data_IF_306164922433
#
_entry.id   IF_306164922433
#
_cell.length_a   1.000
_cell.length_b   1.000
_cell.length_c   1.000
_cell.angle_alpha   90.00
_cell.angle_beta   90.00
_cell.angle_gamma   90.00
#
_symmetry.space_group_name_H-M   'P 1'
#
loop_
_entity.id
_entity.type
_entity.pdbx_description
1 polymer ?
#
# COMPACT_ATOMS: atom_id res chain seq x y z
N UNK A 1 -28.51 -44.55 -47.81
CA UNK A 1 -27.70 -45.11 -46.13
C UNK A 1 -26.46 -44.83 -46.46
N UNK A 2 -25.76 -44.87 -45.44
CA UNK A 2 -24.54 -43.79 -45.14
C UNK A 2 -23.28 -43.93 -46.14
N UNK A 3 -22.81 -43.16 -46.24
CA UNK A 3 -21.39 -42.99 -47.33
C UNK A 3 -21.06 -41.73 -46.79
N UNK A 4 -19.47 -42.05 -46.19
CA UNK A 4 -19.04 -41.36 -44.71
C UNK A 4 -18.36 -40.16 -45.39
N UNK A 5 -18.24 -38.69 -44.19
CA UNK A 5 -17.94 -37.95 -44.37
C UNK A 5 -16.15 -37.76 -43.72
N UNK A 6 -15.27 -38.23 -44.56
CA UNK A 6 -14.04 -37.82 -44.34
C UNK A 6 -13.84 -36.42 -43.10
N UNK A 7 -13.28 -36.51 -42.08
CA UNK A 7 -12.68 -35.71 -41.14
C UNK A 7 -11.74 -34.85 -41.94
N UNK A 8 -11.69 -34.29 -42.90
CA UNK A 8 -10.53 -33.23 -43.16
C UNK A 8 -10.50 -32.08 -42.71
N UNK A 9 -9.83 -32.13 -41.50
CA UNK A 9 -8.40 -31.17 -41.05
C UNK A 9 -8.44 -31.50 -39.29
N UNK A 10 -6.99 -31.51 -38.86
CA UNK A 10 -7.04 -30.71 -37.51
C UNK A 10 -7.00 -29.87 -36.97
N UNK A 11 -7.96 -29.10 -36.15
CA UNK A 11 -8.08 -27.93 -35.77
C UNK A 11 -6.75 -27.15 -35.94
N UNK A 12 -6.63 -25.96 -36.47
CA UNK A 12 -5.51 -25.35 -36.24
C UNK A 12 -5.33 -24.58 -34.70
N UNK A 13 -3.95 -24.98 -34.12
CA UNK A 13 -3.50 -24.99 -32.98
C UNK A 13 -3.39 -23.04 -32.59
N UNK A 14 -4.06 -22.98 -31.67
CA UNK A 14 -4.33 -21.54 -30.95
C UNK A 14 -2.74 -21.49 -30.59
N UNK A 15 -2.15 -20.58 -31.27
CA UNK A 15 -0.97 -19.96 -30.59
C UNK A 15 -1.19 -18.56 -29.79
N UNK A 16 -0.97 -19.63 -28.45
CA UNK A 16 -0.55 -18.33 -27.03
C UNK A 16 -0.45 -16.78 -27.40
N UNK A 17 -0.95 -16.15 -28.04
CA UNK A 17 -0.50 -15.18 -28.12
C UNK A 17 0.09 -14.60 -26.30
N UNK A 18 0.85 -14.99 -25.55
CA UNK A 18 1.08 -14.21 -24.78
C UNK A 18 1.40 -12.41 -25.23
N UNK A 19 0.56 -11.85 -24.95
CA UNK A 19 0.69 -10.19 -25.22
C UNK A 19 1.59 -9.88 -23.60
N UNK A 20 2.84 -10.16 -23.41
CA UNK A 20 3.30 -9.41 -22.16
C UNK A 20 3.37 -7.75 -22.59
N UNK A 21 2.52 -7.63 -22.73
CA UNK A 21 2.85 -5.80 -22.36
C UNK A 21 3.82 -5.30 -21.85
N UNK A 22 4.70 -6.31 -22.22
CA UNK A 22 6.24 -5.37 -20.88
C UNK A 22 5.51 -3.85 -20.56
N UNK A 23 5.26 -3.29 -19.75
CA UNK A 23 4.80 -1.95 -19.14
C UNK A 23 6.20 -2.34 -18.64
N UNK A 24 7.13 -0.75 -19.29
CA UNK A 24 8.27 -0.81 -19.02
C UNK A 24 8.23 0.29 -17.78
N UNK A 25 8.35 0.02 -16.54
CA UNK A 25 8.45 0.94 -15.63
C UNK A 25 9.10 2.12 -16.50
N UNK A 26 8.33 3.30 -16.64
CA UNK A 26 9.49 4.27 -16.75
C UNK A 26 10.23 4.99 -15.54
N UNK A 27 11.77 4.39 -15.10
CA UNK A 27 12.20 4.78 -14.57
C UNK A 27 12.93 6.28 -14.19
N UNK A 28 12.20 7.31 -14.78
CA UNK A 28 12.51 8.50 -14.71
C UNK A 28 12.49 8.66 -12.99
N UNK A 29 14.12 8.61 -12.96
CA UNK A 29 15.02 8.61 -11.70
C UNK A 29 15.46 10.14 -11.28
N UNK A 30 13.88 10.37 -10.89
CA UNK A 30 14.16 11.60 -10.16
C UNK A 30 13.95 11.39 -8.83
N UNK A 31 14.53 11.63 -7.53
CA UNK A 31 14.18 10.26 -6.62
C UNK A 31 12.43 10.97 -5.91
N UNK A 32 11.99 10.12 -5.92
CA UNK A 32 10.32 10.26 -5.76
C UNK A 32 10.40 10.74 -4.19
N UNK A 33 9.52 12.23 -3.75
CA UNK A 33 9.55 12.26 -2.64
C UNK A 33 8.57 11.51 -1.94
N UNK A 34 9.58 11.18 -0.54
CA UNK A 34 9.11 10.32 0.40
C UNK A 34 8.00 10.74 0.91
N UNK A 35 7.59 11.78 1.47
CA UNK A 35 6.46 12.44 1.46
C UNK A 35 5.05 12.75 0.69
N UNK A 36 5.05 11.88 -0.80
CA UNK A 36 3.97 12.49 -1.45
C UNK A 36 2.53 11.47 -1.28
N UNK A 37 2.68 10.82 -0.04
CA UNK A 37 1.78 9.85 0.41
C UNK A 37 1.21 10.40 1.64
N UNK A 38 1.58 11.57 2.53
CA UNK A 38 1.91 12.08 3.46
C UNK A 38 -0.27 12.26 3.95
N UNK A 39 -0.72 13.23 2.88
CA UNK A 39 -1.65 14.03 2.92
C UNK A 39 -2.87 12.68 2.92
N UNK A 40 -2.53 11.59 2.32
CA UNK A 40 -3.60 10.18 2.09
C UNK A 40 -3.58 9.41 3.12
N UNK A 41 -2.38 9.59 3.86
CA UNK A 41 -2.45 8.54 5.17
C UNK A 41 -2.96 9.44 6.54
N UNK A 42 -2.12 10.48 6.20
CA UNK A 42 -2.98 11.37 7.29
C UNK A 42 -4.84 11.54 7.43
N UNK A 43 -4.96 12.01 6.25
CA UNK A 43 -6.93 11.74 5.96
C UNK A 43 -7.22 10.04 6.65
N UNK A 44 -6.68 9.31 5.72
CA UNK A 44 -6.21 7.62 6.34
C UNK A 44 -6.84 7.59 7.61
N UNK A 45 -5.67 8.03 8.49
CA UNK A 45 -5.91 7.76 10.15
C UNK A 45 -6.50 8.34 10.53
N UNK A 46 -6.95 9.82 10.03
CA UNK A 46 -7.95 10.76 10.90
C UNK A 46 -9.04 10.05 10.54
N UNK A 47 -9.61 9.55 9.83
CA UNK A 47 -10.77 8.82 9.35
C UNK A 47 -11.09 7.71 10.08
N UNK A 48 -9.62 6.88 10.45
CA UNK A 48 -9.58 5.73 10.88
C UNK A 48 -10.27 6.00 12.71
N UNK A 49 -9.28 6.64 13.12
CA UNK A 49 -9.86 7.44 14.67
C UNK A 49 -10.94 7.49 14.91
N UNK A 50 -11.36 8.44 13.92
CA UNK A 50 -12.88 9.39 14.42
C UNK A 50 -14.12 8.24 14.39
N UNK A 51 -14.17 7.06 13.36
CA UNK A 51 -14.89 6.06 12.86
C UNK A 51 -15.40 4.79 13.89
N UNK A 52 -13.79 4.48 14.44
CA UNK A 52 -13.54 3.63 15.19
C UNK A 52 -13.07 3.61 16.64
N UNK A 53 -13.58 4.68 17.84
CA UNK A 53 -13.14 5.12 18.92
C UNK A 53 -11.55 5.53 18.90
N UNK A 54 -10.66 6.26 20.23
CA UNK A 54 -9.53 6.19 20.32
C UNK A 54 -8.79 4.98 20.84
N UNK A 55 -10.22 3.56 21.04
CA UNK A 55 -9.88 2.49 21.65
C UNK A 55 -8.71 1.98 21.04
N UNK A 56 -8.96 1.24 19.79
CA UNK A 56 -8.06 0.51 19.08
C UNK A 56 -6.81 0.73 19.34
N UNK A 57 -6.16 1.75 18.52
CA UNK A 57 -5.10 2.74 19.09
C UNK A 57 -4.57 3.10 20.12
N UNK A 58 -5.87 3.38 21.35
CA UNK A 58 -4.64 3.75 22.58
C UNK A 58 -4.82 2.39 23.32
N UNK A 59 -5.54 0.97 22.61
CA UNK A 59 -5.52 -0.47 23.81
C UNK A 59 -3.77 -0.59 23.01
N UNK A 60 -2.87 -0.47 22.24
CA UNK A 60 -1.80 -0.86 21.78
C UNK A 60 -0.99 -0.37 22.58
N UNK A 61 -0.65 -0.95 23.96
CA UNK A 61 0.94 -0.94 24.68
C UNK A 61 1.83 -1.77 23.90
N UNK A 62 3.06 -0.58 23.20
CA UNK A 62 4.29 -1.73 22.85
C UNK A 62 4.80 -2.11 23.82
N UNK A 63 5.46 -3.51 23.18
CA UNK A 63 6.34 -4.56 24.85
C UNK A 63 7.43 -3.73 24.35
N UNK A 64 8.32 -3.48 23.48
CA UNK A 64 9.26 -2.54 22.96
C UNK A 64 9.57 -1.40 22.56
N UNK A 65 9.18 -0.40 22.95
CA UNK A 65 9.00 1.11 23.05
C UNK A 65 9.87 1.73 21.51
N UNK A 66 11.14 1.39 22.53
CA UNK A 66 12.53 1.52 22.05
C UNK A 66 12.96 0.95 20.73
N UNK A 67 12.21 -0.44 20.31
CA UNK A 67 12.62 -0.61 19.10
C UNK A 67 11.49 -0.15 17.80
N UNK A 68 10.50 0.83 18.46
CA UNK A 68 9.69 1.42 17.55
C UNK A 68 10.39 2.53 17.44
N UNK A 69 10.93 3.20 18.23
CA UNK A 69 11.61 4.79 18.24
C UNK A 69 13.00 4.84 16.92
N UNK A 70 13.49 3.55 17.38
CA UNK A 70 14.67 3.02 16.27
C UNK A 70 14.08 3.04 14.84
N UNK A 71 13.26 2.22 14.96
CA UNK A 71 12.97 1.95 13.38
C UNK A 71 12.15 3.67 12.54
N UNK A 72 11.84 4.39 13.70
CA UNK A 72 11.27 5.76 12.86
C UNK A 72 12.52 6.33 12.88
N UNK A 73 13.85 6.48 13.71
CA UNK A 73 14.95 7.22 13.28
C UNK A 73 15.57 6.48 12.42
N UNK A 74 15.80 5.13 12.07
CA UNK A 74 15.91 4.97 10.46
C UNK A 74 15.52 4.82 9.38
N UNK A 75 14.40 5.99 9.63
CA UNK A 75 13.39 6.46 8.00
C UNK A 75 12.76 7.49 8.52
N UNK A 76 13.35 8.37 9.17
CA UNK A 76 13.17 9.72 9.24
C UNK A 76 13.01 10.56 8.68
N UNK A 77 13.32 10.85 7.04
CA UNK A 77 12.61 11.29 5.97
C UNK A 77 11.13 10.67 5.54
N UNK A 78 11.27 9.65 5.44
CA UNK A 78 9.74 8.68 5.27
C UNK A 78 8.73 8.80 6.27
N UNK A 79 8.94 9.32 7.45
CA UNK A 79 8.10 9.41 9.06
C UNK A 79 7.03 10.53 8.56
N UNK A 80 5.69 10.86 8.61
CA UNK A 80 4.86 11.86 8.53
C UNK A 80 5.26 12.48 10.47
N UNK A 81 5.46 14.00 9.83
CA UNK A 81 6.18 15.03 11.40
C UNK A 81 4.07 14.91 11.99
N UNK A 82 5.20 14.46 13.33
CA UNK A 82 3.56 14.52 14.52
C UNK A 82 2.92 15.48 14.77
N UNK A 83 3.35 16.65 13.98
CA UNK A 83 2.49 18.38 14.02
C UNK A 83 1.16 17.88 12.76
N UNK A 84 1.32 16.89 11.76
CA UNK A 84 0.30 16.56 10.59
C UNK A 84 -0.36 15.31 11.30
N UNK A 85 0.00 14.81 12.66
CA UNK A 85 -0.89 13.38 13.18
C UNK A 85 -1.47 13.94 13.92
N UNK A 86 -0.59 14.85 15.04
CA UNK A 86 -1.21 15.43 16.03
C UNK A 86 -2.70 15.97 16.25
N UNK A 87 -3.05 17.17 15.06
CA UNK A 87 -4.37 17.67 14.69
C UNK A 87 -5.71 16.23 15.10
N UNK A 88 -5.33 14.97 14.92
CA UNK A 88 -6.26 13.95 14.47
C UNK A 88 -6.10 13.45 15.98
N UNK A 89 -4.61 13.14 16.45
CA UNK A 89 -4.33 12.33 17.41
C UNK A 89 -5.00 12.52 18.71
N UNK A 90 -4.53 13.82 19.38
CA UNK A 90 -4.54 14.52 20.26
C UNK A 90 -6.16 14.63 20.93
N UNK A 91 -6.72 14.46 20.07
CA UNK A 91 -8.20 14.98 20.04
C UNK A 91 -8.81 13.54 20.15
N UNK A 92 -8.56 12.36 20.42
CA UNK A 92 -8.33 11.30 20.32
C UNK A 92 -8.08 9.77 20.98
N UNK A 93 -6.48 10.89 22.32
CA UNK A 93 -6.11 10.18 23.18
C UNK A 93 -5.54 8.90 22.62
N UNK A 94 -4.95 8.50 21.39
CA UNK A 94 -4.06 7.81 21.00
C UNK A 94 -3.11 8.04 21.05
N UNK A 95 -1.98 6.99 21.06
CA UNK A 95 -0.54 6.99 21.69
C UNK A 95 0.08 7.11 20.55
N UNK A 96 0.46 8.89 20.47
CA UNK A 96 1.45 9.08 19.49
C UNK A 96 2.07 8.28 18.70
N UNK A 97 2.92 7.75 19.47
CA UNK A 97 4.56 6.99 18.80
C UNK A 97 3.21 5.71 18.47
N UNK A 98 2.74 5.05 18.34
CA UNK A 98 1.62 3.93 17.79
C UNK A 98 1.70 4.35 16.69
N UNK A 99 0.63 5.99 16.44
CA UNK A 99 0.31 6.72 15.64
C UNK A 99 1.08 6.93 14.44
N UNK A 100 2.15 7.07 14.77
CA UNK A 100 3.56 7.33 14.18
C UNK A 100 4.09 6.02 13.56
N UNK A 101 4.22 4.95 14.17
CA UNK A 101 4.60 4.17 13.72
C UNK A 101 3.96 3.37 12.42
N UNK A 102 2.36 3.13 12.80
CA UNK A 102 1.40 2.56 11.75
C UNK A 102 1.92 3.30 10.21
N UNK A 103 1.95 4.74 10.51
CA UNK A 103 1.76 5.88 9.46
C UNK A 103 2.98 5.80 8.60
N UNK A 104 4.19 5.36 9.07
CA UNK A 104 5.89 4.93 8.55
C UNK A 104 5.31 3.72 8.04
N UNK A 105 5.15 2.68 8.72
CA UNK A 105 5.21 1.43 7.54
C UNK A 105 4.06 1.71 6.73
N UNK A 106 3.16 2.27 6.67
CA UNK A 106 1.66 3.08 5.57
C UNK A 106 2.69 3.35 4.22
N UNK A 107 3.53 4.59 4.55
CA UNK A 107 4.32 5.18 3.77
C UNK A 107 5.45 4.32 3.41
N UNK A 108 6.18 3.69 3.83
CA UNK A 108 7.22 3.10 3.71
C UNK A 108 6.83 1.94 2.67
N UNK A 109 5.56 1.54 2.99
CA UNK A 109 4.52 0.37 1.93
C UNK A 109 4.39 0.58 0.16
N UNK A 110 4.30 2.03 0.95
CA UNK A 110 3.26 2.63 -0.42
C UNK A 110 4.57 3.45 -1.37
N UNK A 111 5.72 3.58 -1.03
CA UNK A 111 6.71 4.40 -1.47
C UNK A 111 7.04 3.05 -2.53
N UNK A 112 7.42 1.78 -2.21
CA UNK A 112 8.02 0.87 -2.81
C UNK A 112 6.83 0.45 -4.15
N UNK A 113 7.23 0.48 -4.94
CA UNK A 113 6.89 0.32 -6.50
C UNK A 113 5.88 -0.87 -6.54
N UNK A 114 6.52 -2.32 -5.71
CA UNK A 114 6.27 -3.43 -6.47
C UNK A 114 5.08 -3.98 -5.37
N UNK A 115 5.06 -3.29 -3.79
CA UNK A 115 4.15 -3.29 -2.92
C UNK A 115 3.04 -2.46 -3.39
N UNK A 116 2.94 -0.95 -4.43
CA UNK A 116 2.43 -0.35 -4.55
C UNK A 116 1.33 -1.46 -5.30
N UNK A 117 2.17 -1.83 -6.81
CA UNK A 117 0.96 -2.67 -7.54
C UNK A 117 0.75 -3.65 -7.08
N UNK A 118 0.54 -4.31 -5.94
CA UNK A 118 0.01 -4.98 -5.27
C UNK A 118 -1.05 -4.31 -5.21
N UNK A 119 -1.31 -3.39 -4.34
CA UNK A 119 -2.53 -2.30 -3.62
C UNK A 119 -3.30 -2.00 -5.14
N UNK A 120 -2.66 -1.83 -5.91
CA UNK A 120 -3.64 -0.84 -7.23
C UNK A 120 -3.55 -2.29 -8.59
N UNK A 121 -3.58 -3.63 -8.14
CA UNK A 121 -4.22 -4.45 -8.80
C UNK A 121 -5.47 -5.04 -8.68
N UNK A 122 -5.67 -4.94 -7.45
CA UNK A 122 -6.77 -5.42 -6.83
C UNK A 122 -8.20 -4.20 -7.16
N UNK A 123 -7.37 -3.03 -7.49
CA UNK A 123 -8.60 -1.63 -7.97
C UNK A 123 -8.84 -1.83 -9.34
N UNK A 124 -8.28 -2.68 -10.30
CA UNK A 124 -9.23 -3.24 -11.62
C UNK A 124 -10.18 -3.78 -11.39
N UNK A 125 -10.38 -4.77 -10.31
CA UNK A 125 -11.57 -5.62 -10.23
C UNK A 125 -13.08 -5.19 -9.38
N UNK A 126 -13.12 -3.83 -10.26
CA UNK A 126 -14.96 -3.50 -10.46
C UNK A 126 -15.61 -3.04 -11.37
#
# INVERSE_FOLDING_TARGET
>A
MKKGFLLSKPAQKTAKTSSTTKVTPTTALKSIPSNRFHDVITDFMSRLIDRNSVFLLSSIIPSDPEAMELFLLAHEDEVIPREQLAQHIDKAGCSPLIAQFLAAILNIFLLDDENLEIFLMDSEIR
#
